data_IF_828888532148
#
_entry.id   IF_828888532148
#
_cell.length_a   1.000
_cell.length_b   1.000
_cell.length_c   1.000
_cell.angle_alpha   90.00
_cell.angle_beta   90.00
_cell.angle_gamma   90.00
#
_symmetry.space_group_name_H-M   'P 1'
#
loop_
_entity.id
_entity.type
_entity.pdbx_description
1 polymer ?
#
# COMPACT_ATOMS: atom_id res chain seq x y z
N UNK A 1 -25.58 -18.65 13.42
CA UNK A 1 -26.33 -18.08 13.85
C UNK A 1 -27.43 -18.78 14.74
N UNK A 2 -27.54 -18.73 15.76
CA UNK A 2 -28.72 -19.44 17.11
C UNK A 2 -29.60 -18.63 17.65
N UNK A 3 -30.88 -19.48 18.56
CA UNK A 3 -31.74 -18.36 18.57
C UNK A 3 -32.28 -19.63 20.41
N UNK A 4 -31.48 -19.04 21.22
CA UNK A 4 -31.53 -19.30 22.82
C UNK A 4 -33.23 -19.09 23.17
N UNK A 5 -34.11 -20.07 23.59
CA UNK A 5 -35.28 -19.55 24.36
C UNK A 5 -35.21 -19.43 25.48
N UNK A 6 -35.04 -18.83 26.71
CA UNK A 6 -35.33 -18.38 27.91
C UNK A 6 -36.45 -17.94 28.45
N UNK A 7 -36.76 -18.69 29.26
CA UNK A 7 -38.07 -18.51 30.15
C UNK A 7 -37.60 -17.55 31.38
N UNK A 8 -38.34 -16.01 31.13
CA UNK A 8 -38.11 -15.00 31.75
C UNK A 8 -39.22 -15.28 32.80
N UNK A 9 -39.65 -14.72 34.33
CA UNK A 9 -40.13 -14.23 34.75
C UNK A 9 -40.64 -12.69 34.98
N UNK A 10 -41.25 -12.48 34.40
CA UNK A 10 -41.89 -10.68 34.28
C UNK A 10 -42.76 -10.43 35.05
N UNK A 11 -42.74 -9.54 36.34
CA UNK A 11 -44.04 -8.74 36.86
C UNK A 11 -44.77 -8.08 36.22
N UNK A 12 -45.92 -8.10 36.03
CA UNK A 12 -46.70 -7.11 35.60
C UNK A 12 -47.17 -5.77 36.65
N UNK A 13 -47.48 -4.49 36.67
CA UNK A 13 -48.00 -3.65 37.22
C UNK A 13 -48.83 -3.95 38.75
N UNK A 14 -49.05 -4.99 38.44
CA UNK A 14 -49.76 -5.91 40.16
C UNK A 14 -49.02 -6.35 40.73
N UNK A 15 -47.65 -6.57 40.48
CA UNK A 15 -46.93 -7.98 41.19
C UNK A 15 -47.23 -9.29 40.59
N UNK A 16 -48.24 -9.71 39.69
CA UNK A 16 -47.97 -11.02 39.36
C UNK A 16 -47.16 -11.66 38.27
N UNK A 17 -46.31 -12.61 38.38
CA UNK A 17 -45.21 -12.69 38.16
C UNK A 17 -46.05 -13.59 36.75
N UNK A 18 -45.58 -13.56 35.41
CA UNK A 18 -45.91 -14.00 34.33
C UNK A 18 -44.18 -14.67 33.48
N UNK A 19 -44.74 -16.10 33.19
CA UNK A 19 -43.53 -16.27 32.29
C UNK A 19 -43.67 -15.76 31.04
N UNK A 20 -42.40 -15.18 30.17
CA UNK A 20 -42.57 -14.43 29.18
C UNK A 20 -41.29 -15.39 28.54
N UNK A 21 -41.26 -15.96 26.87
CA UNK A 21 -40.65 -16.60 26.98
C UNK A 21 -39.37 -15.60 26.43
N UNK A 22 -38.40 -15.61 26.33
CA UNK A 22 -37.32 -14.37 25.46
C UNK A 22 -36.03 -15.38 24.91
N UNK A 23 -36.06 -14.90 23.48
CA UNK A 23 -35.46 -15.14 22.62
C UNK A 23 -34.43 -14.25 22.68
N UNK A 24 -32.52 -14.82 23.03
CA UNK A 24 -31.63 -14.34 22.37
C UNK A 24 -31.00 -14.88 21.47
N UNK A 25 -30.83 -14.09 20.41
CA UNK A 25 -30.01 -14.61 19.10
C UNK A 25 -28.32 -14.60 19.28
N UNK A 26 -27.97 -15.13 18.86
CA UNK A 26 -26.53 -15.04 18.98
C UNK A 26 -25.67 -15.79 17.91
N UNK A 27 -24.18 -15.55 18.00
CA UNK A 27 -23.50 -16.07 16.67
C UNK A 27 -22.11 -16.88 16.82
N UNK A 28 -22.04 -17.58 16.46
CA UNK A 28 -20.70 -18.31 16.52
C UNK A 28 -19.88 -18.31 15.25
N UNK A 29 -18.84 -17.59 15.48
CA UNK A 29 -17.75 -17.68 14.63
C UNK A 29 -16.43 -18.69 14.02
N UNK A 30 -16.80 -18.99 13.71
CA UNK A 30 -15.70 -20.35 13.17
C UNK A 30 -14.50 -19.98 11.67
N UNK A 31 -13.28 -20.18 12.06
CA UNK A 31 -12.81 -20.18 10.82
C UNK A 31 -11.99 -21.57 10.34
N UNK A 32 -11.56 -21.35 9.36
CA UNK A 32 -11.08 -22.59 8.90
C UNK A 32 -10.02 -23.05 9.37
N UNK A 33 -9.73 -24.58 9.34
CA UNK A 33 -8.60 -24.93 9.82
C UNK A 33 -7.33 -24.78 8.65
N UNK A 34 -7.35 -25.21 7.58
CA UNK A 34 -6.41 -24.44 6.52
C UNK A 34 -7.07 -23.37 5.70
N UNK A 35 -6.27 -22.23 5.01
CA UNK A 35 -6.89 -21.29 4.03
C UNK A 35 -5.25 -21.33 3.31
N UNK A 36 -5.67 -21.43 1.81
CA UNK A 36 -4.67 -21.35 0.79
C UNK A 36 -5.39 -20.41 -0.19
N UNK A 37 -4.52 -19.33 -0.42
CA UNK A 37 -4.93 -17.94 -1.04
C UNK A 37 -4.02 -17.69 -2.51
N UNK A 38 -4.47 -18.29 -3.38
CA UNK A 38 -3.13 -18.11 -4.81
C UNK A 38 -3.74 -17.13 -5.58
N UNK A 39 -2.80 -16.07 -5.23
CA UNK A 39 -2.94 -14.63 -6.87
C UNK A 39 -2.47 -14.41 -7.58
N UNK A 40 -2.97 -14.06 -8.79
CA UNK A 40 -1.50 -13.38 -9.60
C UNK A 40 -2.55 -11.94 -9.63
N UNK A 41 -1.55 -11.06 -9.26
CA UNK A 41 -1.40 -10.07 -9.55
C UNK A 41 -1.25 -9.03 -10.06
N UNK A 42 -2.04 -8.65 -11.35
CA UNK A 42 -1.63 -7.17 -12.57
C UNK A 42 -1.72 -5.89 -12.31
N UNK A 43 -0.57 -5.98 -12.19
CA UNK A 43 -0.37 -3.61 -12.08
C UNK A 43 -1.23 -3.21 -13.83
N UNK A 44 -1.79 -2.42 -13.76
CA UNK A 44 -2.28 -1.82 -14.41
C UNK A 44 -1.93 0.26 -13.97
N UNK A 45 -1.54 1.29 -15.35
CA UNK A 45 -0.77 2.11 -14.67
C UNK A 45 -2.48 3.03 -15.35
N UNK A 46 -3.10 3.28 -14.83
CA UNK A 46 -4.31 4.55 -15.57
C UNK A 46 -4.10 5.88 -15.29
N UNK A 47 -4.25 6.95 -16.35
CA UNK A 47 -3.73 8.29 -16.41
C UNK A 47 -5.36 8.64 -16.24
N UNK A 48 -5.24 9.81 -15.05
CA UNK A 48 -6.35 10.63 -14.78
C UNK A 48 -5.84 11.94 -14.86
N UNK A 49 -6.11 12.97 -15.69
CA UNK A 49 -5.51 13.84 -16.13
C UNK A 49 -3.67 13.29 -16.29
N UNK A 50 -3.44 15.12 -15.48
CA UNK A 50 -1.49 13.90 -15.26
C UNK A 50 -1.04 13.68 -14.46
N UNK A 51 -1.96 12.81 -13.73
CA UNK A 51 -1.59 12.11 -12.69
C UNK A 51 -1.77 10.54 -13.26
N UNK A 52 -0.61 9.63 -12.74
CA UNK A 52 -0.55 8.29 -13.14
C UNK A 52 -1.57 8.02 -11.78
N UNK A 53 -2.40 7.23 -11.82
CA UNK A 53 -3.11 6.33 -10.64
C UNK A 53 -2.58 4.83 -10.82
N UNK A 54 -1.91 3.91 -9.85
CA UNK A 54 -1.51 2.62 -10.10
C UNK A 54 -2.47 2.06 -9.58
N UNK A 55 -3.51 1.28 -10.39
CA UNK A 55 -4.41 -0.09 -10.46
C UNK A 55 -3.53 -1.01 -10.53
N UNK A 56 -4.38 -2.18 -9.88
CA UNK A 56 -4.33 -3.77 -9.85
C UNK A 56 -5.43 -4.70 -10.26
N UNK A 57 -5.36 -5.90 -10.89
CA UNK A 57 -6.69 -7.01 -10.62
C UNK A 57 -5.81 -7.76 -10.27
N UNK A 58 -6.15 -8.15 -9.56
CA UNK A 58 -6.11 -9.22 -8.99
C UNK A 58 -6.63 -10.45 -8.83
N UNK A 59 -6.47 -11.67 -9.78
CA UNK A 59 -7.18 -13.34 -9.76
C UNK A 59 -6.56 -13.80 -8.61
N UNK A 60 -7.85 -14.07 -8.21
CA UNK A 60 -7.55 -14.62 -6.62
C UNK A 60 -8.37 -16.08 -6.46
N UNK A 61 -8.14 -17.35 -6.03
CA UNK A 61 -8.09 -18.62 -5.46
C UNK A 61 -7.94 -19.06 -4.15
N UNK A 62 -9.44 -18.72 -3.72
CA UNK A 62 -8.66 -18.94 -1.49
C UNK A 62 -9.70 -20.53 -1.95
N UNK A 63 -8.98 -21.37 -1.24
CA UNK A 63 -9.27 -22.99 -1.04
C UNK A 63 -9.32 -22.50 0.70
N UNK A 64 -10.17 -23.46 1.22
CA UNK A 64 -10.57 -23.07 2.60
C UNK A 64 -11.16 -24.57 3.28
N UNK A 65 -10.55 -25.29 4.41
CA UNK A 65 -11.07 -26.48 5.07
C UNK A 65 -11.35 -26.20 6.35
N UNK A 66 -13.00 -26.48 6.41
CA UNK A 66 -13.67 -25.89 8.00
C UNK A 66 -13.56 -27.46 8.35
N UNK A 67 -13.70 -27.32 9.70
CA UNK A 67 -13.40 -28.98 10.77
C UNK A 67 -14.25 -27.99 12.13
N UNK A 68 -15.85 -27.79 12.24
CA UNK A 68 -16.49 -27.36 13.17
C UNK A 68 -17.37 -28.45 14.16
N UNK A 69 -17.01 -28.39 15.51
CA UNK A 69 -17.64 -28.72 16.45
C UNK A 69 -19.12 -27.66 16.59
N UNK A 70 -20.28 -28.01 16.34
CA UNK A 70 -21.79 -27.20 16.48
C UNK A 70 -21.37 -27.89 17.95
N UNK A 71 -22.07 -26.53 18.70
CA UNK A 71 -21.98 -26.56 20.72
C UNK A 71 -23.09 -27.12 20.80
N UNK A 72 -23.28 -27.78 21.84
CA UNK A 72 -24.58 -28.81 22.52
C UNK A 72 -25.31 -27.60 23.28
N UNK A 73 -26.50 -27.97 23.48
CA UNK A 73 -27.21 -26.77 24.30
C UNK A 73 -27.26 -27.68 26.01
N UNK A 74 -26.37 -27.34 26.83
CA UNK A 74 -26.69 -28.24 28.09
C UNK A 74 -28.31 -27.98 28.36
N UNK A 75 -28.38 -26.96 28.22
CA UNK A 75 -29.89 -26.95 28.88
C UNK A 75 -31.19 -27.33 28.70
N UNK A 76 -31.42 -28.48 28.80
CA UNK A 76 -32.96 -28.97 28.54
C UNK A 76 -34.17 -28.01 28.74
N UNK A 77 -34.14 -27.16 29.88
CA UNK A 77 -35.19 -26.50 29.68
C UNK A 77 -35.44 -25.39 28.72
N UNK A 78 -34.36 -24.97 27.72
CA UNK A 78 -34.58 -23.87 26.72
C UNK A 78 -33.91 -24.17 25.50
N UNK A 79 -34.71 -24.83 24.80
CA UNK A 79 -34.32 -25.47 23.73
C UNK A 79 -33.43 -24.52 22.64
N UNK A 80 -32.25 -24.77 22.49
CA UNK A 80 -31.60 -23.99 21.31
C UNK A 80 -32.53 -24.33 19.66
N UNK A 81 -32.71 -23.59 18.83
CA UNK A 81 -32.44 -23.60 17.40
C UNK A 81 -31.15 -23.09 16.67
N UNK A 82 -30.71 -24.00 15.78
CA UNK A 82 -29.32 -23.98 15.11
C UNK A 82 -29.99 -23.18 13.74
N UNK A 83 -29.57 -21.95 13.59
CA UNK A 83 -29.75 -21.32 12.31
C UNK A 83 -28.78 -21.94 11.21
N UNK A 84 -29.27 -21.64 9.80
CA UNK A 84 -28.24 -21.96 8.87
C UNK A 84 -27.31 -20.95 8.45
N UNK A 85 -26.11 -22.14 8.66
CA UNK A 85 -24.75 -20.86 8.22
C UNK A 85 -24.53 -20.67 7.20
N UNK A 86 -23.22 -19.67 7.41
CA UNK A 86 -23.09 -18.46 6.33
C UNK A 86 -21.66 -19.23 6.27
N UNK A 87 -21.27 -19.11 4.97
CA UNK A 87 -19.70 -19.18 4.14
C UNK A 87 -19.64 -17.73 4.39
N UNK A 88 -19.10 -17.11 4.61
CA UNK A 88 -18.55 -15.54 4.50
C UNK A 88 -17.11 -15.51 4.25
N UNK A 89 -17.43 -14.45 3.10
CA UNK A 89 -15.58 -14.13 2.74
C UNK A 89 -15.65 -12.09 2.85
N UNK A 90 -15.00 -12.13 3.29
CA UNK A 90 -14.55 -10.45 3.82
C UNK A 90 -14.08 -9.86 2.94
N UNK A 91 -14.59 -8.66 1.84
CA UNK A 91 -13.92 -7.92 1.23
C UNK A 91 -13.83 -6.39 1.58
N UNK A 92 -12.91 -5.67 2.35
CA UNK A 92 -13.29 -4.34 2.34
C UNK A 92 -14.10 -3.09 1.45
N UNK A 93 -13.40 -3.44 0.57
CA UNK A 93 -14.68 -2.93 -0.72
C UNK A 93 -14.95 -4.10 -1.94
N UNK A 94 -16.26 -3.90 -2.00
CA UNK A 94 -16.69 -4.92 -2.91
C UNK A 94 -17.36 -4.26 -4.21
N UNK A 95 -16.76 -2.97 -4.02
CA UNK A 95 -16.92 -1.97 -5.94
C UNK A 95 -15.55 -2.37 -6.40
N UNK A 96 -14.85 -3.17 -6.11
CA UNK A 96 -13.84 -3.78 -6.93
C UNK A 96 -13.72 -5.21 -6.95
N UNK A 97 -15.00 -5.80 -7.08
CA UNK A 97 -15.53 -6.89 -7.86
C UNK A 97 -15.31 -6.81 -9.06
N UNK A 98 -15.15 -7.67 -9.98
CA UNK A 98 -15.00 -7.85 -11.38
C UNK A 98 -15.55 -9.13 -11.94
N UNK A 99 -16.78 -8.94 -12.39
CA UNK A 99 -17.31 -10.35 -12.74
C UNK A 99 -18.22 -10.77 -11.60
N UNK A 100 -18.49 -12.07 -11.97
CA UNK A 100 -19.31 -12.86 -10.76
C UNK A 100 -18.66 -13.69 -9.73
N UNK A 101 -18.44 -13.99 -8.66
CA UNK A 101 -17.42 -14.39 -8.01
C UNK A 101 -17.99 -15.82 -7.82
N UNK A 102 -17.46 -16.93 -7.98
CA UNK A 102 -17.90 -18.26 -7.43
C UNK A 102 -17.39 -18.69 -5.83
N UNK A 103 -18.35 -19.46 -5.29
CA UNK A 103 -18.37 -19.90 -4.02
C UNK A 103 -18.77 -21.42 -4.13
N UNK A 104 -17.85 -22.43 -3.94
CA UNK A 104 -18.11 -23.87 -4.53
C UNK A 104 -17.53 -24.51 -3.00
N UNK A 105 -18.80 -25.54 -2.49
CA UNK A 105 -18.75 -25.89 -1.50
C UNK A 105 -18.95 -27.38 -1.52
N UNK A 106 -17.52 -28.54 -1.20
CA UNK A 106 -17.47 -29.93 -1.24
C UNK A 106 -17.81 -30.07 -3.35
N UNK A 107 -17.32 -28.95 -3.92
CA UNK A 107 -17.59 -29.19 -5.36
C UNK A 107 -18.91 -28.90 -5.58
N UNK A 108 -19.98 -28.40 -5.41
CA UNK A 108 -21.04 -27.75 -5.58
C UNK A 108 -21.02 -26.27 -5.20
N UNK A 109 -21.79 -25.61 -6.57
CA UNK A 109 -21.88 -24.25 -6.79
C UNK A 109 -23.05 -23.95 -6.10
N UNK A 110 -22.31 -22.57 -5.27
CA UNK A 110 -23.55 -21.88 -4.54
C UNK A 110 -24.34 -20.91 -4.70
N UNK A 111 -24.92 -20.14 -4.89
CA UNK A 111 -25.55 -18.81 -4.52
C UNK A 111 -24.45 -18.01 -3.85
N UNK A 112 -24.38 -16.76 -4.36
CA UNK A 112 -23.24 -15.47 -3.64
C UNK A 112 -24.35 -14.72 -3.42
N UNK A 113 -24.30 -14.28 -2.40
CA UNK A 113 -24.96 -12.67 -2.05
C UNK A 113 -23.91 -12.28 -1.24
N UNK A 114 -24.27 -10.49 -1.55
CA UNK A 114 -23.43 -9.56 -0.77
C UNK A 114 -23.87 -9.41 0.00
N UNK A 115 -22.25 -8.96 1.25
CA UNK A 115 -22.55 -8.53 2.35
C UNK A 115 -22.16 -9.77 2.96
N UNK A 116 -21.81 -9.95 4.30
CA UNK A 116 -21.24 -11.42 5.01
C UNK A 116 -22.49 -11.83 5.47
N UNK A 117 -23.65 -11.54 5.62
CA UNK A 117 -25.06 -12.23 6.01
C UNK A 117 -24.84 -12.01 7.67
N UNK A 118 -24.40 -11.10 8.26
CA UNK A 118 -23.89 -10.42 9.34
C UNK A 118 -23.65 -9.05 9.70
N UNK A 119 -24.50 -7.99 10.62
CA UNK A 119 -24.55 -6.91 10.60
C UNK A 119 -24.11 -6.25 9.43
N UNK A 120 -23.31 -4.92 9.30
CA UNK A 120 -23.19 -4.35 7.99
C UNK A 120 -21.79 -4.43 7.55
N UNK A 121 -21.20 -5.46 7.76
CA UNK A 121 -19.74 -6.38 7.66
C UNK A 121 -19.87 -6.29 5.65
N UNK A 122 -18.80 -5.67 5.06
CA UNK A 122 -18.81 -5.82 3.40
C UNK A 122 -17.76 -7.17 3.46
N UNK A 123 -18.43 -7.91 2.18
CA UNK A 123 -18.15 -9.07 1.44
C UNK A 123 -18.87 -9.88 0.94
N UNK A 124 -19.18 -10.92 0.63
CA UNK A 124 -19.65 -12.04 0.11
C UNK A 124 -19.72 -13.40 1.22
N UNK A 125 -21.22 -13.59 1.07
CA UNK A 125 -22.01 -15.02 1.72
C UNK A 125 -22.08 -16.10 0.64
N UNK A 126 -22.43 -17.55 0.87
CA UNK A 126 -23.13 -18.17 0.82
C UNK A 126 -24.18 -18.82 2.00
N UNK A 127 -25.17 -19.19 1.63
CA UNK A 127 -25.75 -20.21 2.90
C UNK A 127 -25.45 -21.90 2.95
N UNK A 128 -25.16 -22.17 4.00
CA UNK A 128 -25.11 -24.01 4.17
C UNK A 128 -26.66 -24.42 4.54
N UNK A 129 -26.23 -25.66 4.35
CA UNK A 129 -27.18 -26.38 5.29
C UNK A 129 -27.18 -26.52 6.84
N UNK A 130 -28.60 -26.54 7.35
CA UNK A 130 -28.14 -26.32 8.48
C UNK A 130 -27.53 -28.00 9.63
N UNK A 131 -26.36 -27.24 10.24
CA UNK A 131 -26.13 -28.68 10.76
C UNK A 131 -27.04 -29.28 11.70
N UNK A 132 -27.00 -30.16 12.63
CA UNK A 132 -27.88 -30.73 13.53
C UNK A 132 -26.77 -30.42 14.53
N UNK A 133 -27.73 -29.78 16.16
CA UNK A 133 -26.94 -29.68 16.88
C UNK A 133 -25.68 -31.01 17.85
N UNK A 134 -24.34 -30.69 18.07
CA UNK A 134 -23.91 -31.00 18.57
C UNK A 134 -23.16 -32.13 17.29
N UNK A 135 -23.07 -32.12 15.99
CA UNK A 135 -22.78 -32.52 15.17
C UNK A 135 -21.49 -31.82 14.81
N UNK A 136 -20.40 -32.58 13.79
CA UNK A 136 -19.60 -32.60 13.33
C UNK A 136 -19.82 -31.40 11.98
N UNK A 137 -19.29 -30.43 11.12
CA UNK A 137 -19.13 -29.92 10.18
C UNK A 137 -18.18 -29.71 9.92
N UNK A 138 -17.51 -30.53 8.37
CA UNK A 138 -16.75 -30.91 7.99
C UNK A 138 -16.91 -30.52 6.44
N UNK A 139 -16.12 -29.24 5.64
CA UNK A 139 -16.34 -29.13 4.39
C UNK A 139 -14.96 -28.31 3.90
N UNK A 140 -14.74 -28.55 2.52
CA UNK A 140 -13.87 -28.03 1.91
C UNK A 140 -14.31 -26.99 1.17
N UNK A 141 -13.90 -25.53 1.00
CA UNK A 141 -14.42 -24.37 0.16
C UNK A 141 -13.68 -23.85 -0.75
N UNK A 142 -14.45 -23.84 -2.40
CA UNK A 142 -13.30 -22.84 -3.06
C UNK A 142 -13.54 -21.63 -3.56
N UNK A 143 -12.86 -20.63 -3.36
CA UNK A 143 -13.43 -19.17 -3.48
C UNK A 143 -12.77 -18.62 -5.12
N UNK A 144 -13.42 -18.55 -5.79
CA UNK A 144 -12.77 -17.78 -7.57
C UNK A 144 -13.32 -16.59 -7.52
N UNK A 145 -12.44 -15.40 -7.77
CA UNK A 145 -12.87 -14.15 -7.43
C UNK A 145 -11.83 -13.14 -8.41
N UNK A 146 -12.26 -12.36 -9.23
CA UNK A 146 -11.20 -11.09 -9.46
C UNK A 146 -11.38 -9.60 -8.82
N UNK A 147 -10.40 -8.90 -8.26
CA UNK A 147 -10.51 -8.06 -7.46
C UNK A 147 -9.62 -6.65 -8.28
N UNK A 148 -10.03 -5.62 -8.60
CA UNK A 148 -9.35 -4.45 -8.70
C UNK A 148 -9.35 -3.95 -7.47
N UNK A 149 -8.02 -2.91 -7.29
CA UNK A 149 -8.08 -2.14 -6.20
C UNK A 149 -6.50 -1.08 -6.65
N UNK A 150 -6.24 -0.54 -5.82
CA UNK A 150 -5.51 0.96 -5.89
C UNK A 150 -4.17 0.80 -4.62
N UNK A 151 -2.71 0.79 -5.16
CA UNK A 151 -1.86 0.72 -4.59
C UNK A 151 -1.68 0.03 -3.66
N UNK A 152 -2.59 -1.27 -2.94
CA UNK A 152 -1.60 -2.19 -2.14
C UNK A 152 -3.04 -2.99 -1.64
N UNK A 153 -2.66 -4.43 -1.29
CA UNK A 153 -3.18 -5.67 -0.97
C UNK A 153 -3.10 -5.70 0.21
N UNK A 154 -4.15 -5.98 0.77
CA UNK A 154 -3.79 -6.73 1.97
C UNK A 154 -5.07 -7.77 2.56
N UNK A 155 -4.26 -9.00 2.81
CA UNK A 155 -4.77 -10.25 2.97
C UNK A 155 -4.64 -10.49 4.30
N UNK A 156 -5.63 -10.85 5.33
CA UNK A 156 -5.92 -11.43 6.79
C UNK A 156 -5.70 -12.91 6.75
N UNK A 157 -4.66 -13.05 7.65
CA UNK A 157 -4.06 -15.00 7.89
C UNK A 157 -5.50 -15.37 8.92
N UNK A 158 -6.81 -15.62 8.42
CA UNK A 158 -7.73 -16.00 8.82
C UNK A 158 -7.84 -17.83 9.42
N UNK A 159 -6.82 -18.77 8.37
CA UNK A 159 -6.64 -19.85 8.96
C UNK A 159 -6.08 -20.81 10.13
N UNK A 160 -6.53 -21.57 10.67
CA UNK A 160 -5.58 -22.34 11.58
C UNK A 160 -4.29 -22.51 11.22
N UNK A 161 -3.85 -22.00 9.60
CA UNK A 161 -2.65 -22.66 9.19
C UNK A 161 -2.94 -22.14 7.69
N UNK A 162 -2.58 -20.36 7.79
CA UNK A 162 -2.88 -19.76 5.93
C UNK A 162 -1.64 -19.76 5.35
N UNK A 163 -1.79 -20.37 4.30
CA UNK A 163 -0.77 -19.98 3.64
C UNK A 163 -1.12 -19.27 1.86
N UNK A 164 -0.20 -18.26 1.50
CA UNK A 164 -0.53 -17.08 0.65
C UNK A 164 0.59 -16.89 -0.11
N UNK A 165 0.05 -17.41 -1.49
CA UNK A 165 1.65 -17.34 -2.59
C UNK A 165 0.55 -16.32 -3.56
N UNK A 166 1.49 -15.19 -3.65
CA UNK A 166 1.30 -14.35 -4.89
C UNK A 166 2.14 -14.06 -5.47
N UNK A 167 1.78 -13.91 -7.08
CA UNK A 167 2.41 -13.66 -8.07
C UNK A 167 2.45 -12.46 -8.94
N UNK A 168 3.07 -11.52 -9.56
CA UNK A 168 3.07 -10.31 -10.09
C UNK A 168 3.64 -10.27 -11.40
N UNK A 169 3.67 -9.57 -12.31
CA UNK A 169 4.46 -8.89 -13.12
C UNK A 169 5.18 -7.59 -12.81
N UNK A 170 5.43 -7.45 -11.58
CA UNK A 170 5.62 -5.86 -10.73
C UNK A 170 7.01 -6.09 -10.30
N UNK A 171 8.30 -5.16 -10.99
CA UNK A 171 9.13 -5.70 -10.63
C UNK A 171 9.77 -4.88 -9.08
N UNK A 172 9.00 -3.84 -8.69
CA UNK A 172 9.45 -3.21 -7.42
C UNK A 172 8.09 -3.47 -6.36
N UNK A 173 7.85 -4.92 -5.78
CA UNK A 173 7.10 -4.83 -4.64
C UNK A 173 7.31 -4.47 -3.20
N UNK A 174 6.83 -3.65 -2.83
CA UNK A 174 7.15 -3.48 -0.95
C UNK A 174 6.14 -4.65 -0.21
N UNK A 175 6.99 -5.44 0.29
CA UNK A 175 6.18 -5.97 1.38
C UNK A 175 6.15 -5.35 2.13
N UNK A 176 4.64 -5.21 2.86
CA UNK A 176 4.13 -4.31 4.43
C UNK A 176 3.29 -4.98 5.30
N UNK A 177 2.43 -4.49 6.26
CA UNK A 177 1.76 -5.30 7.06
C UNK A 177 2.50 -5.97 8.17
N UNK A 178 1.94 -6.85 8.96
CA UNK A 178 1.78 -7.46 9.92
C UNK A 178 3.19 -8.78 9.86
N UNK A 179 3.34 -9.22 8.51
CA UNK A 179 3.70 -10.27 8.25
C UNK A 179 4.44 -10.11 6.84
N UNK A 180 6.01 -10.42 7.22
CA UNK A 180 6.61 -10.09 5.75
C UNK A 180 6.72 -12.26 4.96
N UNK A 181 6.73 -11.99 3.80
CA UNK A 181 6.82 -13.27 3.17
C UNK A 181 7.64 -14.22 3.67
N UNK A 182 7.77 -15.23 4.17
CA UNK A 182 8.66 -16.34 4.42
C UNK A 182 9.69 -16.40 3.12
N UNK A 183 9.24 -16.56 1.82
CA UNK A 183 9.98 -16.82 0.40
C UNK A 183 9.66 -15.66 -0.43
N UNK A 184 10.70 -15.13 -0.90
CA UNK A 184 10.25 -14.09 -2.07
C UNK A 184 11.87 -14.03 -2.79
N UNK A 185 10.85 -13.88 -4.21
CA UNK A 185 12.13 -13.61 -5.32
C UNK A 185 11.85 -12.76 -6.10
N UNK A 186 12.13 -11.84 -6.53
CA UNK A 186 12.62 -10.54 -7.25
C UNK A 186 13.01 -10.44 -8.28
N UNK A 187 12.83 -10.15 -9.73
CA UNK A 187 13.48 -10.04 -11.18
C UNK A 187 12.93 -9.03 -11.33
N UNK A 188 13.91 -8.19 -13.02
CA UNK A 188 13.72 -7.24 -13.52
C UNK A 188 12.13 -7.60 -14.36
N UNK A 189 11.28 -9.01 -14.00
CA UNK A 189 10.01 -9.25 -14.49
C UNK A 189 8.93 -9.38 -14.09
N UNK A 190 9.29 -8.63 -12.62
CA UNK A 190 8.70 -9.21 -11.20
C UNK A 190 8.49 -9.71 -10.03
N UNK A 191 8.03 -10.45 -9.54
CA UNK A 191 7.83 -11.09 -8.19
C UNK A 191 6.95 -12.13 -8.07
N UNK A 192 7.82 -13.09 -6.80
CA UNK A 192 6.74 -13.92 -6.80
C UNK A 192 6.86 -14.51 -4.71
N UNK A 193 6.33 -13.98 -4.05
CA UNK A 193 5.89 -13.95 -2.69
C UNK A 193 5.22 -15.30 -1.68
N UNK A 194 5.73 -15.92 -1.33
CA UNK A 194 4.94 -16.79 -0.43
C UNK A 194 5.41 -16.32 1.58
N UNK A 195 4.14 -16.75 1.71
CA UNK A 195 3.57 -16.90 3.04
C UNK A 195 3.15 -18.32 4.04
N UNK A 196 3.74 -18.54 4.84
CA UNK A 196 2.77 -19.77 6.09
C UNK A 196 3.10 -19.34 7.03
N UNK A 197 1.65 -18.89 7.60
CA UNK A 197 1.14 -18.36 8.60
C UNK A 197 0.45 -19.29 10.03
N UNK A 198 1.13 -19.36 10.84
CA UNK A 198 0.09 -20.52 11.93
C UNK A 198 -0.98 -19.40 12.84
N UNK A 199 -2.01 -19.52 13.08
CA UNK A 199 -2.97 -18.80 13.74
C UNK A 199 -2.61 -18.64 15.74
N UNK A 200 -1.47 -19.54 15.89
CA UNK A 200 -0.90 -19.25 17.22
C UNK A 200 0.10 -17.71 17.27
N UNK A 201 0.53 -17.34 16.06
CA UNK A 201 1.67 -16.09 15.81
C UNK A 201 0.99 -15.39 15.50
N UNK A 202 -0.93 -14.88 15.60
CA UNK A 202 -1.68 -13.66 15.07
C UNK A 202 -2.56 -14.09 15.67
N UNK A 203 -3.03 -12.81 16.04
CA UNK A 203 -4.13 -12.20 16.51
C UNK A 203 -5.34 -11.94 15.43
N UNK A 204 -4.90 -12.49 14.37
CA UNK A 204 -5.82 -11.93 13.43
C UNK A 204 -7.50 -12.48 13.28
N UNK A 205 -7.62 -13.91 13.90
CA UNK A 205 -8.91 -14.32 14.10
C UNK A 205 -9.54 -13.83 15.49
N UNK A 206 -8.92 -13.09 16.69
CA UNK A 206 -9.58 -12.62 17.77
C UNK A 206 -9.78 -11.17 17.28
N UNK A 207 -9.19 -10.70 16.37
CA UNK A 207 -9.65 -9.13 15.76
C UNK A 207 -10.95 -9.18 15.16
N UNK A 208 -10.96 -9.94 13.98
CA UNK A 208 -11.89 -10.20 13.00
C UNK A 208 -13.35 -10.53 13.46
N UNK A 209 -13.34 -11.66 14.67
CA UNK A 209 -14.26 -12.01 15.74
C UNK A 209 -15.40 -10.67 16.43
N UNK A 210 -14.24 -10.49 16.67
CA UNK A 210 -14.29 -9.18 17.43
C UNK A 210 -15.46 -7.81 16.26
N UNK A 211 -14.72 -7.70 15.47
CA UNK A 211 -15.08 -6.83 14.29
C UNK A 211 -16.21 -7.47 13.84
N UNK A 212 -16.54 -8.47 13.31
CA UNK A 212 -17.94 -9.06 13.07
C UNK A 212 -19.13 -8.73 13.71
N UNK A 213 -18.58 -9.15 15.61
CA UNK A 213 -19.47 -9.27 16.27
C UNK A 213 -20.03 -8.07 16.86
N UNK A 214 -19.74 -7.26 16.20
CA UNK A 214 -19.56 -5.33 16.89
C UNK A 214 -19.27 -4.57 18.08
N UNK A 215 -17.87 -5.68 18.41
CA UNK A 215 -17.22 -5.48 19.15
C UNK A 215 -16.25 -3.66 18.65
N UNK A 216 -15.36 -3.15 19.83
CA UNK A 216 -14.50 -2.21 19.64
C UNK A 216 -13.78 -2.59 18.09
N UNK A 217 -13.52 -1.91 16.59
CA UNK A 217 -12.48 -1.69 15.54
C UNK A 217 -11.15 -1.95 16.57
N UNK A 218 -10.31 -3.17 16.24
CA UNK A 218 -9.39 -3.94 16.78
C UNK A 218 -8.97 -3.94 14.84
N UNK A 219 -7.62 -3.23 14.61
CA UNK A 219 -6.88 -3.34 13.72
C UNK A 219 -6.72 -4.78 13.02
N UNK A 220 -7.48 -5.83 12.14
CA UNK A 220 -6.74 -6.86 12.14
C UNK A 220 -5.20 -6.83 11.35
N UNK A 221 -4.70 -7.54 11.95
CA UNK A 221 -3.36 -7.97 11.42
C UNK A 221 -3.37 -8.54 9.39
N UNK A 222 -2.33 -8.44 9.07
CA UNK A 222 -2.52 -8.67 7.57
C UNK A 222 -1.22 -9.15 6.83
N UNK A 223 -1.21 -9.52 5.97
CA UNK A 223 0.00 -9.77 4.71
C UNK A 223 -0.46 -8.17 3.98
N UNK A 224 0.66 -7.79 4.08
CA UNK A 224 0.68 -6.51 2.97
C UNK A 224 1.14 -6.56 1.43
N UNK A 225 0.85 -6.08 0.43
CA UNK A 225 1.64 -6.02 -1.07
C UNK A 225 1.61 -4.18 -1.55
N UNK A 226 2.32 -3.53 -1.79
CA UNK A 226 2.00 -2.38 -1.74
C UNK A 226 2.68 -2.73 -3.29
N UNK A 227 2.23 -1.89 -4.50
CA UNK A 227 2.75 -1.57 -5.72
C UNK A 227 3.19 0.20 -6.26
N UNK A 228 4.16 0.73 -5.10
CA UNK A 228 4.03 1.76 -5.13
C UNK A 228 5.49 1.82 -5.58
N UNK A 229 5.31 2.89 -7.34
CA UNK A 229 7.04 3.04 -7.68
C UNK A 229 7.72 4.01 -6.86
N UNK A 230 9.08 2.95 -6.79
CA UNK A 230 10.07 3.47 -6.04
C UNK A 230 10.61 4.78 -6.03
N UNK A 231 10.14 5.32 -6.73
CA UNK A 231 10.83 6.35 -7.56
C UNK A 231 9.47 7.81 -8.49
N UNK A 232 8.68 7.95 -6.90
CA UNK A 232 7.67 9.29 -7.18
C UNK A 232 8.50 10.50 -7.54
N UNK A 233 8.23 10.74 -8.64
CA UNK A 233 8.66 12.33 -9.36
C UNK A 233 8.81 13.67 -8.42
N UNK A 234 7.61 13.32 -7.61
CA UNK A 234 7.40 14.26 -6.93
C UNK A 234 8.45 14.31 -5.62
N UNK A 235 9.16 12.76 -5.14
CA UNK A 235 9.94 13.09 -4.02
C UNK A 235 11.49 13.31 -4.41
N UNK A 236 11.75 13.09 -5.68
CA UNK A 236 12.90 13.30 -6.33
C UNK A 236 12.70 15.49 -6.68
N UNK A 237 11.56 16.10 -7.45
CA UNK A 237 11.86 17.51 -7.29
C UNK A 237 11.63 18.18 -5.86
N UNK A 238 10.52 17.16 -4.75
CA UNK A 238 11.13 17.54 -3.49
C UNK A 238 12.18 17.93 -2.40
N UNK A 239 13.30 16.83 -2.73
CA UNK A 239 14.52 16.51 -2.64
C UNK A 239 15.09 17.59 -3.39
N UNK A 240 15.20 17.77 -4.78
CA UNK A 240 15.74 18.73 -5.21
C UNK A 240 15.06 20.24 -4.57
N UNK A 241 14.26 20.32 -4.64
CA UNK A 241 13.82 21.84 -3.39
C UNK A 241 14.46 21.95 -2.24
N UNK A 242 14.68 21.13 -1.53
CA UNK A 242 15.31 21.09 -0.14
C UNK A 242 16.76 21.01 0.08
N UNK A 243 17.42 20.32 -0.83
CA UNK A 243 18.70 20.78 -1.36
C UNK A 243 18.86 21.79 -1.92
N UNK A 244 18.40 22.78 -2.80
CA UNK A 244 18.19 23.88 -3.61
C UNK A 244 19.08 24.69 -2.44
N UNK A 245 18.91 25.32 -1.29
CA UNK A 245 19.30 26.11 -0.73
C UNK A 245 20.45 25.97 -0.75
N UNK A 246 20.98 25.03 -0.30
CA UNK A 246 22.57 24.22 -0.05
C UNK A 246 23.24 24.52 -1.64
N UNK A 247 22.72 24.19 -2.64
CA UNK A 247 23.12 24.22 -3.97
C UNK A 247 23.07 25.69 -4.45
N UNK A 248 22.12 26.36 -4.15
CA UNK A 248 22.46 28.42 -4.48
C UNK A 248 23.65 28.30 -3.51
N UNK A 249 23.72 28.22 -1.93
CA UNK A 249 25.06 28.49 -1.50
C UNK A 249 26.43 28.32 -2.02
N UNK A 250 26.38 26.68 -2.52
CA UNK A 250 27.16 26.61 -3.01
C UNK A 250 27.89 27.02 -4.76
N UNK A 251 26.77 27.28 -5.30
CA UNK A 251 27.04 28.01 -6.29
C UNK A 251 27.93 29.55 -6.05
N UNK A 252 27.03 30.25 -5.26
CA UNK A 252 27.86 31.63 -4.92
C UNK A 252 29.28 31.59 -4.12
N UNK A 253 29.63 30.63 -3.46
CA UNK A 253 30.57 30.28 -2.77
C UNK A 253 31.85 29.91 -4.02
N UNK A 254 31.62 29.23 -5.00
CA UNK A 254 32.11 28.73 -6.13
C UNK A 254 32.41 29.76 -7.17
N UNK A 255 31.44 30.67 -7.28
CA UNK A 255 31.30 32.23 -8.18
C UNK A 255 32.39 33.05 -7.71
N UNK A 256 32.66 32.93 -6.23
CA UNK A 256 32.87 33.83 -4.99
C UNK A 256 34.78 33.56 -4.82
N UNK A 257 35.12 32.53 -5.02
CA UNK A 257 36.03 31.77 -5.60
C UNK A 257 36.93 31.96 -6.36
N UNK A 258 35.83 31.67 -7.17
CA UNK A 258 36.42 32.29 -9.04
C UNK A 258 36.72 33.64 -9.16
N UNK A 259 35.86 34.48 -8.52
CA UNK A 259 36.06 35.66 -8.49
C UNK A 259 37.49 35.91 -7.95
N UNK A 260 37.75 35.30 -6.85
CA UNK A 260 39.02 35.65 -5.87
C UNK A 260 40.38 35.31 -6.63
N UNK A 261 40.13 33.71 -6.99
CA UNK A 261 41.23 33.05 -7.70
C UNK A 261 41.83 34.28 -9.13
N UNK A 262 40.72 34.56 -9.69
CA UNK A 262 40.93 35.19 -10.83
C UNK A 262 41.29 36.78 -11.02
N UNK A 263 41.08 37.26 -9.54
CA UNK A 263 41.23 39.05 -9.25
C UNK A 263 40.05 39.75 -9.85
N UNK A 264 39.07 39.41 -10.23
CA UNK A 264 38.18 39.82 -11.65
C UNK A 264 37.29 40.53 -10.18
N UNK A 265 36.58 42.09 -10.97
CA UNK A 265 36.15 42.78 -10.32
C UNK A 265 34.46 42.45 -10.71
N UNK A 266 33.72 41.95 -10.24
CA UNK A 266 32.62 41.54 -10.30
C UNK A 266 31.86 42.36 -9.65
N UNK A 267 30.58 42.75 -10.68
CA UNK A 267 29.62 44.14 -10.03
C UNK A 267 28.89 42.85 -9.27
N UNK A 268 27.97 44.08 -8.15
CA UNK A 268 27.01 42.80 -7.64
C UNK A 268 25.74 42.41 -8.46
N UNK A 269 25.13 43.25 -9.67
CA UNK A 269 24.48 43.10 -10.54
C UNK A 269 24.35 41.43 -11.12
N UNK A 270 25.35 41.06 -11.39
CA UNK A 270 26.05 39.67 -11.60
C UNK A 270 25.71 38.79 -11.11
N UNK A 271 26.11 38.74 -9.58
CA UNK A 271 25.55 37.99 -8.82
C UNK A 271 24.26 37.29 -8.55
N UNK A 272 23.23 38.78 -9.02
CA UNK A 272 21.86 38.78 -9.22
C UNK A 272 21.37 37.31 -10.04
N UNK A 273 21.87 38.02 -11.47
CA UNK A 273 21.98 37.46 -12.81
C UNK A 273 22.16 35.64 -12.58
N UNK A 274 23.25 35.22 -11.90
CA UNK A 274 23.43 33.97 -11.63
C UNK A 274 22.42 34.00 -10.41
N UNK A 275 22.00 34.36 -9.47
CA UNK A 275 20.73 33.79 -8.55
C UNK A 275 19.64 33.40 -9.50
N UNK A 276 19.48 34.11 -10.46
CA UNK A 276 18.15 34.45 -11.50
C UNK A 276 18.49 33.25 -12.46
N UNK A 277 19.22 32.85 -12.90
CA UNK A 277 19.59 31.84 -13.67
C UNK A 277 19.42 30.34 -12.92
N UNK A 278 19.73 29.91 -11.85
CA UNK A 278 19.63 29.35 -10.84
C UNK A 278 17.86 29.20 -10.28
N UNK A 279 17.74 29.89 -10.10
CA UNK A 279 15.98 29.98 -10.03
C UNK A 279 15.38 29.25 -11.00
N UNK A 280 15.49 29.80 -12.60
CA UNK A 280 14.99 29.68 -13.60
C UNK A 280 15.57 28.24 -14.07
N UNK A 281 16.87 27.47 -13.34
CA UNK A 281 16.78 25.93 -13.27
C UNK A 281 15.54 25.11 -12.27
N UNK A 282 15.81 25.65 -11.35
CA UNK A 282 14.33 24.86 -11.01
C UNK A 282 13.82 24.75 -11.22
N UNK A 283 13.33 26.12 -11.49
CA UNK A 283 11.49 26.10 -12.89
C UNK A 283 11.26 25.37 -13.66
N UNK A 284 12.69 25.45 -14.60
CA UNK A 284 12.47 24.56 -16.13
C UNK A 284 12.30 23.23 -15.16
N UNK A 285 13.28 22.87 -14.63
CA UNK A 285 13.38 21.32 -13.58
C UNK A 285 12.35 20.70 -13.32
N UNK A 286 11.13 21.19 -12.20
CA UNK A 286 9.71 21.47 -11.97
C UNK A 286 8.89 21.34 -13.16
N UNK A 287 8.50 22.13 -14.16
CA UNK A 287 7.87 22.32 -15.35
C UNK A 287 8.17 21.57 -16.05
N UNK A 288 9.49 20.92 -16.58
CA UNK A 288 9.77 19.24 -17.08
C UNK A 288 9.58 18.29 -16.82
N UNK A 289 9.62 17.74 -15.61
CA UNK A 289 9.31 17.02 -14.82
C UNK A 289 8.51 16.39 -14.68
N UNK A 290 7.39 17.46 -15.15
CA UNK A 290 5.94 16.80 -15.21
C UNK A 290 5.62 16.28 -16.54
N UNK A 291 5.73 16.54 -17.28
CA UNK A 291 5.83 15.86 -18.77
C UNK A 291 7.31 14.80 -19.42
N UNK A 292 8.10 14.52 -18.89
CA UNK A 292 9.38 13.88 -19.18
C UNK A 292 10.00 13.11 -18.08
N UNK A 293 10.85 12.40 -18.27
CA UNK A 293 11.44 11.53 -17.24
C UNK A 293 12.47 12.33 -16.38
N UNK A 294 12.40 12.28 -15.28
CA UNK A 294 13.35 13.57 -13.92
C UNK A 294 14.80 13.28 -14.96
N UNK A 295 15.40 12.22 -15.22
CA UNK A 295 16.85 12.51 -15.87
C UNK A 295 17.11 13.30 -16.81
N UNK A 296 16.17 13.30 -18.20
CA UNK A 296 15.77 13.76 -18.78
C UNK A 296 15.82 15.35 -18.85
N UNK A 297 14.61 15.65 -17.69
CA UNK A 297 14.40 16.75 -17.66
C UNK A 297 15.39 17.76 -16.82
N UNK A 298 16.24 17.02 -15.60
CA UNK A 298 17.35 17.41 -15.40
C UNK A 298 18.92 17.69 -16.09
N UNK A 299 19.01 16.73 -17.00
CA UNK A 299 19.88 17.26 -17.91
C UNK A 299 19.56 18.71 -18.59
N UNK A 300 18.42 18.65 -19.40
CA UNK A 300 17.93 19.90 -20.51
C UNK A 300 17.99 20.85 -19.44
N UNK A 301 17.67 21.43 -18.19
CA UNK A 301 17.46 21.79 -17.00
C UNK A 301 18.75 22.43 -16.83
N UNK A 302 19.89 21.46 -16.54
CA UNK A 302 21.14 21.44 -16.06
C UNK A 302 22.21 22.58 -17.49
N UNK A 303 21.78 22.06 -18.70
CA UNK A 303 22.47 22.74 -20.19
C UNK A 303 21.79 23.89 -20.22
N UNK A 304 20.83 24.08 -20.30
CA UNK A 304 20.07 25.52 -20.39
C UNK A 304 20.78 26.20 -19.62
N UNK A 305 20.64 26.34 -18.12
CA UNK A 305 21.05 26.85 -17.39
C UNK A 305 22.91 27.06 -17.63
N UNK A 306 23.35 26.37 -17.49
CA UNK A 306 24.86 26.07 -17.54
C UNK A 306 25.38 27.25 -18.65
N UNK A 307 24.64 26.64 -20.10
CA UNK A 307 24.77 27.66 -21.06
C UNK A 307 24.43 28.92 -21.26
N UNK A 308 23.42 29.25 -20.44
CA UNK A 308 22.92 30.44 -19.98
C UNK A 308 24.37 31.86 -19.19
N UNK A 309 24.95 31.18 -18.13
CA UNK A 309 26.04 31.51 -17.42
C UNK A 309 27.38 31.76 -18.12
N UNK A 310 27.49 30.55 -18.77
CA UNK A 310 28.82 30.39 -19.00
C UNK A 310 28.93 31.77 -20.92
N UNK A 311 27.46 31.24 -21.48
CA UNK A 311 27.66 32.57 -22.27
C UNK A 311 27.55 34.18 -22.22
N UNK A 312 26.81 34.56 -20.63
CA UNK A 312 26.78 35.88 -20.07
C UNK A 312 28.38 35.75 -19.66
N UNK A 313 28.53 35.17 -18.58
CA UNK A 313 30.08 35.84 -17.84
C UNK A 313 31.39 35.48 -19.42
N UNK A 314 31.35 34.79 -20.19
CA UNK A 314 32.08 35.08 -21.50
C UNK A 314 32.16 36.13 -21.69
N UNK A 315 31.08 36.89 -21.95
CA UNK A 315 30.95 38.01 -22.56
C UNK A 315 31.46 38.90 -21.63
N UNK A 316 31.19 39.22 -19.96
CA UNK A 316 31.26 40.17 -19.05
C UNK A 316 32.74 39.85 -18.48
N UNK A 317 33.55 38.97 -18.68
CA UNK A 317 34.67 38.89 -18.14
C UNK A 317 35.81 39.03 -19.41
N UNK A 318 35.56 39.13 -20.26
CA UNK A 318 36.16 39.72 -21.69
C UNK A 318 37.24 38.48 -22.41
N UNK A 319 36.36 37.59 -21.99
CA UNK A 319 37.35 35.99 -22.92
C UNK A 319 36.17 34.71 -22.43
N UNK A 320 36.11 34.31 -23.55
CA UNK A 320 35.82 33.05 -23.69
C UNK A 320 36.15 31.97 -23.00
N UNK A 321 37.97 31.57 -22.72
CA UNK A 321 37.95 30.96 -21.78
C UNK A 321 37.95 30.86 -20.31
N UNK A 322 37.50 31.91 -20.04
CA UNK A 322 36.96 32.27 -18.62
C UNK A 322 35.62 31.92 -18.35
N UNK A 323 34.74 32.35 -19.32
CA UNK A 323 33.42 31.83 -19.11
C UNK A 323 33.21 29.95 -19.20
N UNK A 324 34.20 29.58 -20.32
CA UNK A 324 33.99 28.39 -20.24
C UNK A 324 34.47 27.32 -18.92
N UNK A 325 35.31 28.12 -18.11
CA UNK A 325 36.32 27.43 -17.11
C UNK A 325 35.00 27.57 -16.50
N UNK A 326 34.09 28.36 -16.10
CA UNK A 326 32.94 29.01 -14.73
C UNK A 326 32.03 27.49 -15.14
N UNK A 327 31.56 27.71 -16.72
CA UNK A 327 30.65 26.57 -17.09
C UNK A 327 30.74 25.11 -16.76
N UNK A 328 32.44 24.99 -16.71
CA UNK A 328 33.12 23.74 -16.98
C UNK A 328 33.06 23.35 -14.92
N UNK A 329 33.39 24.31 -14.36
CA UNK A 329 32.76 24.10 -12.99
C UNK A 329 31.72 23.78 -12.29
N UNK A 330 30.87 24.68 -13.03
CA UNK A 330 29.37 24.69 -12.56
C UNK A 330 28.97 23.21 -12.89
N UNK A 331 29.17 22.67 -14.18
CA UNK A 331 28.82 21.34 -14.88
C UNK A 331 29.31 20.17 -13.88
N UNK A 332 30.32 20.08 -12.85
CA UNK A 332 30.81 19.60 -11.92
C UNK A 332 30.01 19.26 -11.16
N UNK A 333 29.49 21.07 -10.19
CA UNK A 333 28.32 20.92 -8.97
C UNK A 333 27.46 20.37 -9.31
N UNK A 334 26.74 20.83 -10.77
CA UNK A 334 25.20 20.28 -11.13
C UNK A 334 25.30 18.44 -11.55
N UNK A 335 26.57 17.62 -11.62
CA UNK A 335 26.62 16.50 -11.88
C UNK A 335 26.68 16.07 -10.55
N UNK A 336 27.21 16.58 -9.40
CA UNK A 336 27.17 16.38 -8.09
C UNK A 336 26.16 16.43 -7.37
N UNK A 337 25.01 17.00 -7.49
CA UNK A 337 24.02 17.49 -7.50
C UNK A 337 23.19 15.93 -7.61
N UNK A 338 22.83 16.40 -9.14
CA UNK A 338 22.30 14.76 -9.76
C UNK A 338 22.64 13.61 -8.87
N UNK A 339 23.96 13.47 -8.59
CA UNK A 339 24.29 11.69 -7.91
C UNK A 339 23.32 11.84 -6.56
N UNK A 340 23.51 13.05 -5.75
CA UNK A 340 23.09 13.46 -4.55
C UNK A 340 21.30 12.96 -4.48
N UNK A 341 20.70 13.36 -5.53
CA UNK A 341 19.21 13.36 -5.98
C UNK A 341 18.91 12.06 -6.19
N UNK A 342 19.88 11.33 -6.96
CA UNK A 342 19.33 9.90 -7.30
C UNK A 342 19.93 8.56 -6.11
N UNK A 343 20.94 9.04 -5.17
CA UNK A 343 20.95 8.07 -3.90
C UNK A 343 19.83 8.37 -2.55
N UNK A 344 19.42 7.19 -2.54
CA UNK A 344 18.72 7.04 -1.62
C UNK A 344 19.19 7.20 -0.37
N UNK A 345 19.86 6.56 0.09
CA UNK A 345 20.47 6.05 1.43
C UNK A 345 21.63 6.49 1.87
N UNK A 346 22.17 7.48 0.92
CA UNK A 346 23.26 8.42 1.84
C UNK A 346 23.30 9.85 1.18
N UNK A 347 21.81 10.57 0.81
CA UNK A 347 21.82 12.16 0.32
C UNK A 347 22.61 12.86 1.79
N UNK A 348 21.97 12.22 2.97
CA UNK A 348 22.72 13.21 4.20
C UNK A 348 24.21 13.20 4.24
N UNK A 349 25.07 11.99 4.35
CA UNK A 349 26.38 12.10 4.39
C UNK A 349 26.65 12.52 2.97
N UNK A 350 26.56 12.12 1.79
CA UNK A 350 27.09 12.99 0.35
C UNK A 350 26.85 14.58 0.22
N UNK A 351 25.52 14.66 0.54
CA UNK A 351 25.66 16.37 1.28
C UNK A 351 26.43 16.96 1.75
N UNK A 352 26.76 16.46 3.55
CA UNK A 352 27.53 16.51 4.10
C UNK A 352 29.18 16.62 3.75
N UNK A 353 29.65 15.78 2.86
CA UNK A 353 31.05 15.36 2.41
C UNK A 353 31.06 16.73 0.67
N UNK A 354 30.19 17.00 0.13
CA UNK A 354 29.91 18.17 -0.66
C UNK A 354 30.41 19.52 0.10
N UNK A 355 30.20 19.91 0.94
CA UNK A 355 30.16 20.88 2.32
C UNK A 355 31.59 20.99 2.59
N UNK A 356 32.48 19.68 3.30
CA UNK A 356 34.11 19.39 3.44
C UNK A 356 34.62 19.47 2.49
N UNK A 357 34.55 19.47 0.91
CA UNK A 357 35.05 19.11 -0.12
C UNK A 357 35.14 20.54 -0.86
N UNK A 358 34.63 21.19 -0.44
CA UNK A 358 34.42 22.96 -1.09
C UNK A 358 35.04 24.06 -0.18
#
# INVERSE_FOLDING_TARGET
PYVDRTLVFEADERGVKREVEQSLHGMWVFFPETLDVKGTLMPRTVYRGLHAVRRYELEAVVGARFRVVIPRDDNPGSPRTIGQPILGVGIADVRGLVGAPTIRVDGRTLPVVQGLGVGDASGLHARLAAPAEGSTLAFAADVRTTLEGMEGLRIAPLGGRTRIAIDSAWPHPQFNGDFLPRTRTITPDGFRANWDLNALASDAQGAYRSQVTGGRDPQVQSVGISLMDPVDVYARVDRATKYGLLFVLLTFVAFFMFEFLKQLRIHPIQYGLVGLAIALFFLLLLALSERIEFGIAYLVAAVACISLIGYYLGHVLGGWGRGLGFAAMLATLYAALYGLLISEDNAMVLGAGLLFAV
#
